data_IF_987726378965
#
_entry.id   IF_987726378965
#
_cell.length_a   1.000
_cell.length_b   1.000
_cell.length_c   1.000
_cell.angle_alpha   90.00
_cell.angle_beta   90.00
_cell.angle_gamma   90.00
#
_symmetry.space_group_name_H-M   'P 1'
#
loop_
_entity.id
_entity.type
_entity.pdbx_description
1 polymer ?
#
# COMPACT_ATOMS: atom_id res chain seq x y z
N UNK A 1 -18.26 -0.37 40.54
CA UNK A 1 -17.71 -1.40 39.94
C UNK A 1 -16.02 -1.46 39.64
N UNK A 2 -15.16 -0.67 40.39
CA UNK A 2 -13.79 -0.74 39.87
C UNK A 2 -13.21 -2.16 41.00
N UNK A 3 -13.65 -2.00 42.10
CA UNK A 3 -13.42 -3.59 43.34
C UNK A 3 -13.72 -4.87 42.77
N UNK A 4 -14.28 -5.30 41.78
CA UNK A 4 -14.90 -6.62 41.00
C UNK A 4 -13.88 -7.07 40.08
N UNK A 5 -12.24 -5.96 39.56
CA UNK A 5 -11.74 -6.57 38.52
C UNK A 5 -10.73 -6.95 38.81
N UNK A 6 -10.01 -8.26 38.59
CA UNK A 6 -8.57 -8.47 38.80
C UNK A 6 -7.79 -7.41 37.95
N UNK A 7 -6.51 -7.09 38.45
CA UNK A 7 -5.68 -6.01 38.22
C UNK A 7 -4.98 -6.21 36.87
N UNK A 8 -5.01 -7.39 36.18
CA UNK A 8 -4.97 -7.55 34.91
C UNK A 8 -5.50 -7.25 34.46
N UNK A 9 -7.18 -7.30 34.39
CA UNK A 9 -8.33 -7.16 33.28
C UNK A 9 -8.43 -5.71 33.67
N UNK A 10 -8.09 -4.55 34.41
CA UNK A 10 -7.87 -3.08 34.55
C UNK A 10 -7.02 -3.11 33.45
N UNK A 11 -6.00 -3.51 33.39
CA UNK A 11 -4.71 -3.31 32.83
C UNK A 11 -4.71 -3.64 31.39
N UNK A 12 -5.41 -4.77 30.95
CA UNK A 12 -5.86 -5.03 29.88
C UNK A 12 -6.93 -3.85 29.30
N UNK A 13 -7.79 -3.93 30.13
CA UNK A 13 -8.90 -2.38 29.89
C UNK A 13 -8.30 -0.78 29.33
N UNK A 14 -6.99 -0.46 29.90
CA UNK A 14 -6.11 0.40 29.81
C UNK A 14 -5.67 0.06 28.38
N UNK A 15 -5.18 -0.34 27.81
CA UNK A 15 -4.31 -1.31 27.20
C UNK A 15 -5.13 -1.01 26.16
N UNK A 16 -6.36 -1.89 25.85
CA UNK A 16 -7.27 -1.67 24.99
C UNK A 16 -7.60 -0.24 24.54
N UNK A 17 -8.21 1.01 25.27
CA UNK A 17 -8.56 1.89 25.34
C UNK A 17 -7.44 3.08 24.70
N UNK A 18 -6.18 2.33 25.14
CA UNK A 18 -5.00 3.40 24.34
C UNK A 18 -5.44 2.95 22.89
N UNK A 19 -5.45 1.80 22.76
CA UNK A 19 -5.62 1.22 21.34
C UNK A 19 -7.10 1.64 20.62
N UNK A 20 -8.21 2.39 21.30
CA UNK A 20 -9.13 2.46 20.54
C UNK A 20 -8.72 4.28 20.52
N UNK A 21 -8.00 5.10 21.25
CA UNK A 21 -8.32 6.72 21.11
C UNK A 21 -6.74 6.24 19.55
N UNK A 22 -5.84 5.48 19.49
CA UNK A 22 -4.81 5.50 18.35
C UNK A 22 -6.40 6.04 17.21
N UNK A 23 -5.95 7.00 16.36
CA UNK A 23 -6.69 8.39 15.56
C UNK A 23 -7.07 7.10 14.27
N UNK A 24 -7.96 7.07 13.53
CA UNK A 24 -8.44 6.19 12.79
C UNK A 24 -7.82 6.66 11.49
N UNK A 25 -6.97 6.06 11.20
CA UNK A 25 -5.98 6.04 10.04
C UNK A 25 -6.47 6.40 8.78
N UNK A 26 -7.41 5.58 8.59
CA UNK A 26 -8.29 5.47 7.55
C UNK A 26 -9.09 6.78 7.15
N UNK A 27 -8.76 7.34 7.32
CA UNK A 27 -9.57 8.89 6.97
C UNK A 27 -10.23 8.78 5.41
N UNK A 28 -11.03 9.68 4.97
CA UNK A 28 -11.69 9.84 3.65
C UNK A 28 -10.61 10.85 2.63
N UNK A 29 -9.88 11.40 3.32
CA UNK A 29 -8.49 11.66 2.43
C UNK A 29 -7.51 10.89 2.42
N UNK A 30 -7.57 9.81 3.15
CA UNK A 30 -6.61 8.48 3.00
C UNK A 30 -7.02 7.22 2.31
N UNK A 31 -8.31 7.40 1.91
CA UNK A 31 -9.19 6.42 0.56
C UNK A 31 -8.80 7.05 -0.51
N UNK A 32 -9.11 8.58 -0.54
CA UNK A 32 -8.98 9.44 -2.22
C UNK A 32 -7.58 9.19 -2.35
N UNK A 33 -6.14 9.01 -1.56
CA UNK A 33 -5.37 8.86 -2.22
C UNK A 33 -4.44 7.91 -3.00
N UNK A 34 -5.46 6.71 -2.04
CA UNK A 34 -5.11 5.48 -2.51
C UNK A 34 -6.00 5.39 -3.54
N UNK A 35 -7.29 5.80 -3.79
CA UNK A 35 -8.21 5.56 -5.35
C UNK A 35 -7.25 6.12 -6.57
N UNK A 36 -6.62 7.42 -6.24
CA UNK A 36 -6.10 8.09 -7.00
C UNK A 36 -4.34 7.84 -7.55
N UNK A 37 -3.76 7.54 -6.51
CA UNK A 37 -2.77 6.47 -6.60
C UNK A 37 -2.31 5.08 -7.61
N UNK A 38 -3.88 4.25 -6.95
CA UNK A 38 -3.90 3.39 -8.10
C UNK A 38 -4.07 3.86 -9.86
N UNK A 39 -5.01 4.74 -9.41
CA UNK A 39 -5.76 5.06 -10.87
C UNK A 39 -4.74 5.80 -11.70
N UNK A 40 -3.53 6.52 -11.42
CA UNK A 40 -2.63 7.20 -12.01
C UNK A 40 -1.18 6.29 -12.45
N UNK A 41 -1.53 5.10 -11.43
CA UNK A 41 -0.78 4.10 -11.73
C UNK A 41 -0.92 2.70 -12.75
N UNK A 42 -2.32 2.55 -12.72
CA UNK A 42 -2.63 2.10 -13.74
C UNK A 42 -3.06 2.85 -15.26
N UNK A 43 -3.24 4.02 -15.52
CA UNK A 43 -2.92 4.90 -16.27
C UNK A 43 -1.41 5.02 -17.19
N UNK A 44 -0.52 5.08 -16.53
CA UNK A 44 1.09 4.89 -16.43
C UNK A 44 1.05 3.96 -17.42
N UNK A 45 0.39 2.39 -16.92
CA UNK A 45 0.57 1.25 -17.35
C UNK A 45 -0.09 1.08 -18.63
N UNK A 46 -0.99 2.24 -18.97
CA UNK A 46 -2.25 1.77 -20.23
C UNK A 46 -1.28 2.56 -21.43
N UNK A 47 -0.44 3.54 -21.18
CA UNK A 47 0.08 4.55 -21.62
C UNK A 47 1.52 3.99 -22.19
N UNK A 48 2.62 4.04 -20.76
CA UNK A 48 3.80 3.92 -21.01
C UNK A 48 4.26 2.36 -21.55
N UNK A 49 3.33 1.22 -20.76
CA UNK A 49 3.29 0.08 -20.25
C UNK A 49 4.28 -0.24 -19.05
N UNK A 50 4.44 -1.25 -18.58
CA UNK A 50 4.87 -1.93 -17.56
C UNK A 50 6.18 -1.06 -17.56
N UNK A 51 7.02 -1.11 -17.88
CA UNK A 51 8.64 -0.59 -17.90
C UNK A 51 8.76 0.76 -17.36
N UNK A 52 7.63 1.98 -17.51
CA UNK A 52 7.54 3.08 -16.98
C UNK A 52 7.25 2.78 -15.66
N UNK A 53 6.59 2.22 -15.16
CA UNK A 53 5.81 1.41 -13.55
C UNK A 53 7.66 1.25 -12.97
N UNK A 54 8.42 0.34 -13.74
CA UNK A 54 9.68 -0.05 -12.66
C UNK A 54 10.26 1.07 -12.22
N UNK A 55 10.67 2.21 -12.88
CA UNK A 55 11.26 3.37 -12.79
C UNK A 55 10.53 3.85 -10.82
N UNK A 56 9.20 3.70 -11.03
CA UNK A 56 8.61 3.90 -10.39
C UNK A 56 8.33 3.18 -8.47
N UNK A 57 8.09 2.12 -8.90
CA UNK A 57 8.23 1.24 -8.32
C UNK A 57 9.28 0.45 -7.47
N UNK A 58 10.40 0.64 -7.62
CA UNK A 58 11.75 0.50 -7.23
C UNK A 58 12.11 1.60 -6.44
N UNK A 59 12.27 2.50 -6.43
CA UNK A 59 12.23 3.65 -5.55
C UNK A 59 11.14 4.73 -5.32
N UNK A 60 9.83 4.13 -4.31
CA UNK A 60 8.87 5.03 -3.98
C UNK A 60 8.83 6.04 -3.22
N UNK A 61 9.66 6.10 -2.68
CA UNK A 61 10.27 7.37 -1.92
C UNK A 61 11.01 8.77 -2.60
N UNK A 62 11.49 8.49 -4.02
CA UNK A 62 12.21 8.94 -4.43
C UNK A 62 11.20 9.50 -5.99
N UNK A 63 10.16 8.99 -5.93
CA UNK A 63 9.21 8.76 -6.93
C UNK A 63 8.34 9.85 -6.96
N UNK A 64 8.50 10.84 -8.38
CA UNK A 64 7.59 12.44 -8.37
C UNK A 64 5.69 11.51 -8.20
N UNK A 65 5.89 10.18 -8.75
CA UNK A 65 4.16 10.06 -8.73
C UNK A 65 3.77 9.66 -7.21
N UNK A 66 4.82 8.84 -6.22
CA UNK A 66 4.06 9.02 -4.67
C UNK A 66 4.73 9.86 -4.04
N UNK A 67 5.24 10.64 -4.50
CA UNK A 67 4.89 12.19 -3.71
C UNK A 67 4.16 13.21 -3.62
N UNK A 68 3.40 12.90 -4.44
CA UNK A 68 1.80 13.83 -4.63
C UNK A 68 1.06 12.77 -3.16
N UNK A 69 1.07 11.50 -3.05
CA UNK A 69 0.34 10.63 -2.04
C UNK A 69 1.29 10.86 -0.58
N UNK A 70 1.42 11.94 0.28
CA UNK A 70 2.14 11.96 1.35
C UNK A 70 1.44 10.53 2.31
N UNK A 71 0.40 10.58 2.40
CA UNK A 71 -0.37 9.20 3.45
C UNK A 71 -0.33 8.11 2.67
N UNK A 72 -0.10 7.75 1.68
CA UNK A 72 0.25 6.47 1.35
C UNK A 72 1.72 5.85 1.06
N UNK A 73 2.62 7.52 1.01
CA UNK A 73 4.48 6.90 0.99
C UNK A 73 4.94 6.98 3.08
N UNK A 74 3.75 7.43 3.76
CA UNK A 74 3.65 6.88 5.03
C UNK A 74 3.57 5.56 4.93
N UNK A 75 2.86 4.88 4.71
CA UNK A 75 2.37 3.18 4.74
C UNK A 75 3.35 2.37 3.67
N UNK A 76 4.77 2.18 3.97
CA UNK A 76 5.85 1.76 3.76
C UNK A 76 5.16 0.08 3.20
N UNK A 77 4.36 0.00 4.04
CA UNK A 77 3.40 -1.90 4.10
C UNK A 77 2.85 -1.84 2.84
N UNK A 78 1.95 -0.72 2.49
CA UNK A 78 0.86 -0.70 1.19
C UNK A 78 1.48 -0.53 0.06
N UNK A 79 2.53 0.44 0.22
CA UNK A 79 3.34 0.90 -1.18
C UNK A 79 4.27 -0.21 -1.63
N UNK A 80 4.70 -1.27 -0.86
CA UNK A 80 5.52 -2.68 -0.79
C UNK A 80 4.28 -3.30 -1.73
N UNK A 81 3.56 -3.96 -0.86
CA UNK A 81 2.09 -4.68 -1.49
C UNK A 81 1.96 -4.30 -2.75
N UNK A 82 1.57 -2.89 -3.34
CA UNK A 82 1.16 -2.49 -4.44
C UNK A 82 2.45 -3.02 -5.77
N UNK A 83 3.48 -2.22 -5.15
CA UNK A 83 4.85 -2.13 -6.31
C UNK A 83 5.32 -3.85 -6.49
N UNK A 84 4.84 -4.18 -5.45
CA UNK A 84 4.87 -6.07 -5.63
C UNK A 84 3.94 -6.76 -6.27
N UNK A 85 2.88 -6.27 -6.97
CA UNK A 85 1.71 -7.06 -6.75
C UNK A 85 1.89 -6.73 -8.68
N UNK A 86 2.25 -5.79 -9.01
CA UNK A 86 3.03 -5.25 -9.88
C UNK A 86 4.24 -5.51 -10.95
N UNK A 87 5.17 -5.76 -9.99
CA UNK A 87 6.75 -6.66 -10.11
C UNK A 87 5.61 -7.97 -10.78
N UNK A 88 4.80 -8.57 -10.01
CA UNK A 88 4.43 -10.30 -10.47
C UNK A 88 3.49 -9.70 -11.66
N UNK A 89 3.06 -8.89 -12.24
CA UNK A 89 2.13 -8.60 -13.45
C UNK A 89 3.10 -8.64 -14.42
N UNK A 90 4.20 -7.74 -14.18
CA UNK A 90 5.56 -7.86 -15.44
C UNK A 90 6.32 -9.06 -15.71
N UNK A 91 6.30 -9.97 -14.29
CA UNK A 91 6.93 -11.27 -14.87
C UNK A 91 5.93 -12.02 -15.25
N UNK A 92 4.98 -12.25 -14.75
CA UNK A 92 3.90 -13.17 -15.67
C UNK A 92 3.92 -13.25 -17.25
N UNK A 93 3.61 -11.51 -17.38
CA UNK A 93 3.42 -11.42 -18.70
C UNK A 93 5.01 -11.75 -19.36
N UNK A 94 6.04 -11.24 -19.23
CA UNK A 94 7.21 -11.50 -19.57
C UNK A 94 7.57 -13.34 -19.52
N UNK A 95 6.74 -14.31 -18.80
CA UNK A 95 6.55 -15.61 -18.57
C UNK A 95 5.97 -15.98 -19.74
N UNK A 96 4.98 -15.38 -20.26
CA UNK A 96 3.82 -15.73 -21.36
C UNK A 96 4.62 -15.20 -22.04
N UNK A 97 5.10 -14.38 -22.86
CA UNK A 97 6.10 -13.92 -24.23
C UNK A 97 7.06 -14.59 -24.77
N UNK A 98 7.38 -15.68 -23.62
CA UNK A 98 8.53 -16.77 -23.88
C UNK A 98 8.05 -18.31 -24.20
N UNK A 99 6.80 -18.51 -24.08
CA UNK A 99 6.21 -19.55 -24.18
C UNK A 99 5.44 -19.64 -25.89
N UNK A 100 5.69 -18.38 -26.28
CA UNK A 100 5.28 -18.01 -28.31
C UNK A 100 6.28 -18.17 -28.99
N UNK A 101 7.27 -18.57 -28.50
CA UNK A 101 8.88 -18.31 -29.23
C UNK A 101 9.95 -19.90 -29.25
N UNK A 102 8.87 -20.86 -29.14
CA UNK A 102 9.83 -21.97 -29.79
C UNK A 102 9.30 -22.31 -31.26
N UNK A 103 9.79 -22.73 -32.39
CA UNK A 103 9.39 -23.52 -33.49
C UNK A 103 9.77 -24.62 -33.06
#
# INVERSE_FOLDING_TARGET
MVLANPRAVLAEMYRQFRGIMRKNEYTNEYQRQLLMLLYELLELVQDGGLKVLDEHIESPENSPLFQKYPLMLRDKALVTFISDNFRLMAMGKIKRARAGRDP
#
